data_IF_783310372001
#
_entry.id   IF_783310372001
#
_cell.length_a   1.000
_cell.length_b   1.000
_cell.length_c   1.000
_cell.angle_alpha   90.00
_cell.angle_beta   90.00
_cell.angle_gamma   90.00
#
_symmetry.space_group_name_H-M   'P 1'
#
loop_
_entity.id
_entity.type
_entity.pdbx_description
1 polymer ?
#
# COMPACT_ATOMS: atom_id res chain seq x y z
N UNK A 1 -11.63 17.00 -22.21
CA UNK A 1 -11.20 17.85 -20.91
C UNK A 1 -10.69 16.90 -20.29
N UNK A 2 -9.45 17.45 -19.41
CA UNK A 2 -9.04 16.44 -18.62
C UNK A 2 -10.20 16.88 -16.84
N UNK A 3 -10.06 16.06 -16.15
CA UNK A 3 -11.01 15.78 -14.98
C UNK A 3 -10.05 16.28 -13.74
N UNK A 4 -10.77 17.24 -12.48
CA UNK A 4 -10.27 18.54 -11.56
C UNK A 4 -8.90 17.05 -10.65
N UNK A 5 -9.56 15.74 -11.12
CA UNK A 5 -9.14 14.96 -10.01
C UNK A 5 -7.78 14.40 -11.04
N UNK A 6 -7.50 14.42 -12.02
CA UNK A 6 -6.66 13.91 -13.03
C UNK A 6 -5.35 15.25 -12.91
N UNK A 7 -5.86 16.86 -12.78
CA UNK A 7 -5.15 17.43 -12.86
C UNK A 7 -4.52 17.55 -11.71
N UNK A 8 -5.05 17.54 -10.65
CA UNK A 8 -4.55 17.63 -9.13
C UNK A 8 -3.55 16.42 -8.93
N UNK A 9 -3.91 14.93 -9.33
CA UNK A 9 -3.18 13.91 -9.51
C UNK A 9 -1.77 14.52 -10.16
N UNK A 10 -1.85 15.00 -11.25
CA UNK A 10 -0.80 15.04 -12.12
C UNK A 10 0.58 16.11 -11.25
N UNK A 11 0.00 16.65 -10.87
CA UNK A 11 0.59 18.12 -9.81
C UNK A 11 1.27 17.29 -8.30
N UNK A 12 0.35 16.79 -7.95
CA UNK A 12 1.09 16.01 -7.01
C UNK A 12 1.80 15.27 -7.24
N UNK A 13 2.25 14.18 -8.45
CA UNK A 13 3.15 13.59 -8.88
C UNK A 13 4.43 14.54 -9.60
N UNK A 14 4.26 15.17 -10.19
CA UNK A 14 5.46 16.83 -10.41
C UNK A 14 5.95 16.78 -9.31
N UNK A 15 5.03 17.33 -8.30
CA UNK A 15 6.00 18.04 -7.42
C UNK A 15 6.49 16.88 -6.06
N UNK A 16 5.93 15.75 -6.30
CA UNK A 16 6.40 15.05 -5.10
C UNK A 16 7.62 13.92 -5.19
N UNK A 17 7.57 13.72 -6.67
CA UNK A 17 8.17 12.65 -7.31
C UNK A 17 9.33 13.05 -7.32
N UNK A 18 10.41 12.65 -6.57
CA UNK A 18 12.06 12.80 -6.49
C UNK A 18 12.70 11.65 -6.97
N UNK A 19 13.92 11.52 -7.55
CA UNK A 19 14.85 10.15 -7.43
C UNK A 19 15.55 10.37 -6.80
N UNK A 20 16.29 9.24 -5.88
CA UNK A 20 16.55 8.85 -4.98
C UNK A 20 17.64 8.14 -5.48
N UNK A 21 19.03 8.17 -6.10
CA UNK A 21 20.28 7.01 -6.85
C UNK A 21 19.14 6.45 -7.64
N UNK A 22 19.13 5.01 -7.45
CA UNK A 22 18.45 3.97 -8.03
C UNK A 22 17.31 4.23 -7.80
N UNK A 23 16.13 4.36 -6.84
CA UNK A 23 14.77 4.13 -7.00
C UNK A 23 14.46 5.88 -7.07
N UNK A 24 12.72 5.77 -6.54
CA UNK A 24 12.05 6.85 -7.03
C UNK A 24 11.16 6.63 -5.76
N UNK A 25 11.10 7.59 -5.22
CA UNK A 25 10.10 8.39 -4.17
C UNK A 25 8.85 9.16 -4.95
N UNK A 26 7.58 9.34 -3.98
CA UNK A 26 6.39 9.61 -4.51
C UNK A 26 5.43 9.39 -3.23
N UNK A 27 5.22 11.31 -3.37
CA UNK A 27 3.85 11.19 -2.37
C UNK A 27 2.57 10.65 -2.58
N UNK A 28 1.64 10.08 -1.11
CA UNK A 28 0.34 9.96 -1.57
C UNK A 28 -0.22 10.69 -1.98
N UNK A 29 -0.93 9.92 -3.10
CA UNK A 29 -1.89 11.31 -4.08
C UNK A 29 -3.32 11.25 -3.09
N UNK A 30 -3.38 11.84 -2.41
CA UNK A 30 -4.46 12.72 -1.38
C UNK A 30 -5.57 13.07 -2.43
N UNK A 31 -6.58 13.21 -2.13
CA UNK A 31 -7.94 13.48 -2.78
C UNK A 31 -8.31 15.20 -2.01
N UNK A 32 -7.76 14.86 -0.95
CA UNK A 32 -7.88 16.96 -0.21
C UNK A 32 -6.95 16.93 0.55
N UNK A 33 -6.30 17.79 0.58
CA UNK A 33 -5.07 18.50 1.52
C UNK A 33 -5.12 18.10 2.40
N UNK A 34 -6.46 17.80 3.34
CA UNK A 34 -6.42 17.51 5.06
C UNK A 34 -7.52 16.14 4.88
N UNK A 35 -7.11 15.06 4.23
CA UNK A 35 -7.62 14.03 4.59
C UNK A 35 -8.16 13.60 5.65
N UNK A 36 -9.33 13.62 6.42
CA UNK A 36 -9.77 13.51 7.62
C UNK A 36 -9.80 11.89 7.84
N UNK A 37 -8.65 11.01 8.14
CA UNK A 37 -9.22 9.44 8.42
C UNK A 37 -9.13 9.42 9.52
N UNK A 38 -10.12 8.40 9.78
CA UNK A 38 -11.18 7.65 11.15
C UNK A 38 -9.85 7.01 11.86
N UNK A 39 -9.98 6.81 13.14
CA UNK A 39 -9.69 5.83 14.11
C UNK A 39 -9.67 4.52 13.32
N UNK A 40 -8.05 3.93 13.02
CA UNK A 40 -8.32 2.53 12.31
C UNK A 40 -7.58 1.90 13.04
N UNK A 41 -6.60 1.96 14.09
CA UNK A 41 -6.06 1.36 14.85
C UNK A 41 -6.83 0.02 15.57
N UNK A 42 -7.92 -0.02 16.33
CA UNK A 42 -8.57 -1.09 16.47
C UNK A 42 -8.97 -2.17 15.55
N UNK A 43 -9.14 -1.84 14.13
CA UNK A 43 -9.55 -2.30 13.30
C UNK A 43 -8.13 -3.40 12.80
N UNK A 44 -6.99 -2.36 13.00
CA UNK A 44 -5.68 -3.17 12.25
C UNK A 44 -5.39 -4.31 13.26
N UNK A 45 -5.60 -3.87 15.20
CA UNK A 45 -5.26 -4.79 15.88
C UNK A 45 -5.81 -6.31 16.00
N UNK A 46 -7.37 -5.73 16.16
CA UNK A 46 -8.15 -6.97 15.65
C UNK A 46 -8.07 -8.10 14.32
N UNK A 47 -7.39 -7.59 13.14
CA UNK A 47 -6.93 -8.34 12.21
C UNK A 47 -5.61 -8.92 12.85
N UNK A 48 -4.41 -8.16 13.26
CA UNK A 48 -3.30 -8.73 13.80
C UNK A 48 -3.65 -9.90 15.03
N UNK A 49 -4.01 -9.46 15.90
CA UNK A 49 -4.64 -10.61 16.69
C UNK A 49 -4.97 -11.97 16.07
N UNK A 50 -5.85 -11.93 15.31
CA UNK A 50 -6.34 -13.07 14.66
C UNK A 50 -5.33 -14.01 13.25
N UNK A 51 -3.92 -13.21 13.08
CA UNK A 51 -3.17 -13.40 12.06
C UNK A 51 -2.41 -14.48 13.46
N UNK A 52 -1.60 -13.49 14.88
CA UNK A 52 -1.11 -14.17 16.18
C UNK A 52 -1.74 -15.74 16.39
N UNK A 53 -2.97 -15.75 16.49
CA UNK A 53 -3.89 -17.04 16.96
C UNK A 53 -3.35 -17.61 15.67
N UNK A 54 -3.02 -17.48 14.47
CA UNK A 54 -3.17 -18.85 13.23
C UNK A 54 -1.84 -19.12 13.70
N UNK A 55 -0.33 -17.88 14.32
CA UNK A 55 0.78 -18.45 14.34
C UNK A 55 0.92 -19.24 15.35
N UNK A 56 -0.13 -18.87 16.62
CA UNK A 56 -0.26 -20.04 17.86
C UNK A 56 -0.02 -21.39 16.87
N UNK A 57 -1.11 -21.65 16.54
CA UNK A 57 -1.84 -23.02 16.32
C UNK A 57 -0.49 -23.57 15.16
N UNK A 58 0.19 -22.81 14.36
CA UNK A 58 1.05 -23.26 13.47
C UNK A 58 2.61 -22.31 13.37
N UNK A 59 3.24 -23.35 13.73
CA UNK A 59 5.19 -22.85 14.34
C UNK A 59 5.07 -22.36 13.08
N UNK A 60 4.84 -23.15 12.31
CA UNK A 60 5.58 -23.19 10.29
C UNK A 60 4.95 -21.85 10.23
N UNK A 61 4.22 -21.46 9.80
CA UNK A 61 3.12 -20.53 9.78
C UNK A 61 3.84 -19.31 10.33
N UNK A 62 4.00 -19.27 11.52
CA UNK A 62 4.74 -18.32 12.17
C UNK A 62 6.34 -17.93 12.08
N UNK A 63 6.95 -18.87 11.61
CA UNK A 63 8.57 -18.68 11.28
C UNK A 63 8.74 -18.20 9.82
N UNK A 64 7.33 -18.64 9.03
CA UNK A 64 7.97 -17.80 7.28
C UNK A 64 7.16 -16.33 7.59
N UNK A 65 6.26 -16.17 8.37
CA UNK A 65 5.81 -14.69 8.28
C UNK A 65 6.69 -13.60 9.01
N UNK A 66 7.28 -14.27 10.35
CA UNK A 66 8.37 -13.43 10.69
C UNK A 66 9.31 -13.19 10.00
N UNK A 67 10.06 -14.21 9.21
CA UNK A 67 11.21 -14.07 8.20
C UNK A 67 10.42 -13.48 7.25
N UNK A 68 9.33 -13.14 6.84
CA UNK A 68 8.88 -12.27 5.98
C UNK A 68 8.66 -10.49 6.08
N UNK A 69 8.55 -10.68 7.52
CA UNK A 69 8.73 -9.12 8.27
C UNK A 69 9.84 -8.53 8.38
N UNK A 70 11.04 -9.13 9.13
CA UNK A 70 12.41 -9.06 8.50
C UNK A 70 13.26 -8.71 7.48
N UNK A 71 12.96 -9.31 6.45
CA UNK A 71 12.93 -9.26 5.23
C UNK A 71 12.16 -7.94 4.61
N UNK A 72 11.51 -7.76 5.20
CA UNK A 72 10.83 -5.86 4.84
C UNK A 72 11.77 -4.86 5.43
N UNK A 73 12.16 -5.58 6.79
CA UNK A 73 12.86 -4.09 7.35
C UNK A 73 14.11 -3.64 6.94
N UNK A 74 15.15 -5.58 6.63
CA UNK A 74 16.26 -5.85 6.25
C UNK A 74 16.96 -4.90 4.64
N UNK A 75 15.33 -5.18 4.32
CA UNK A 75 15.13 -4.06 2.45
C UNK A 75 15.06 -2.78 3.05
N UNK A 76 14.85 -2.37 4.06
CA UNK A 76 14.42 -0.85 4.12
C UNK A 76 13.09 -0.32 3.90
N UNK A 77 12.49 -1.60 3.75
CA UNK A 77 11.08 -0.87 3.09
C UNK A 77 9.81 -1.13 4.47
N UNK A 78 10.61 -1.67 5.63
CA UNK A 78 9.90 -1.10 6.75
C UNK A 78 10.64 -0.68 8.05
N UNK A 79 10.64 0.30 9.29
CA UNK A 79 11.20 0.09 10.12
C UNK A 79 10.35 0.43 11.16
N UNK A 80 10.87 0.36 12.50
CA UNK A 80 10.11 0.58 13.54
C UNK A 80 9.69 1.87 14.03
N UNK A 81 8.80 2.15 14.82
CA UNK A 81 8.81 3.28 14.77
C UNK A 81 9.33 4.01 15.83
N UNK A 82 9.74 5.36 16.50
CA UNK A 82 9.63 5.69 18.03
C UNK A 82 8.86 6.04 18.75
N UNK A 83 9.20 5.98 19.79
CA UNK A 83 8.36 6.00 21.12
C UNK A 83 7.13 7.90 20.72
N UNK A 84 8.15 8.41 20.21
CA UNK A 84 7.92 9.75 20.13
C UNK A 84 7.00 9.59 18.33
N UNK A 85 7.14 9.17 17.70
CA UNK A 85 6.31 8.87 16.39
C UNK A 85 4.62 7.92 16.89
N UNK A 86 4.96 6.96 17.36
CA UNK A 86 3.78 6.20 17.81
C UNK A 86 2.94 7.29 19.09
N UNK A 87 3.27 8.33 19.23
CA UNK A 87 2.63 9.38 20.77
C UNK A 87 2.15 10.68 19.83
N UNK A 88 2.58 10.49 18.24
CA UNK A 88 1.95 11.48 17.28
C UNK A 88 0.11 11.21 16.77
N UNK A 89 -0.06 12.26 16.90
CA UNK A 89 -1.67 12.43 16.58
C UNK A 89 -1.13 12.82 14.91
N UNK A 90 -1.83 12.37 14.09
CA UNK A 90 -2.06 13.20 12.55
C UNK A 90 -3.75 12.79 12.23
N UNK A 91 -3.64 13.60 11.14
CA UNK A 91 -5.01 13.95 10.76
C UNK A 91 -4.68 12.47 9.52
N UNK A 92 -3.68 12.52 9.12
CA UNK A 92 -3.01 11.13 7.56
C UNK A 92 -2.71 9.77 8.48
N UNK A 93 -2.95 9.61 9.86
CA UNK A 93 -2.25 8.41 10.39
C UNK A 93 -3.75 7.33 9.91
N UNK A 94 -3.04 5.84 9.03
CA UNK A 94 -3.30 5.32 8.78
C UNK A 94 -2.74 3.63 9.62
N UNK A 95 -3.48 2.65 10.32
CA UNK A 95 -3.01 1.37 10.34
C UNK A 95 -3.37 0.66 9.60
N UNK A 96 -2.30 0.07 8.64
CA UNK A 96 -2.73 -0.55 7.36
C UNK A 96 -2.51 -2.15 8.13
N UNK A 97 -4.01 -3.22 8.05
CA UNK A 97 -3.82 -4.55 8.57
C UNK A 97 -2.79 -5.03 7.69
N UNK A 98 -2.69 -6.29 7.90
CA UNK A 98 -2.25 -7.24 6.93
C UNK A 98 -2.10 -8.81 7.46
N UNK A 99 -1.96 -9.62 6.04
CA UNK A 99 -2.35 -10.56 6.17
C UNK A 99 -1.41 -11.69 5.22
N UNK A 100 -1.20 -12.96 5.14
CA UNK A 100 -0.54 -13.62 4.88
C UNK A 100 -1.36 -14.27 3.28
N UNK A 101 -0.67 -13.85 2.28
CA UNK A 101 -1.34 -15.37 1.28
C UNK A 101 -0.44 -16.11 0.62
N UNK A 102 -0.93 -17.41 0.03
CA UNK A 102 -0.01 -18.62 -0.98
C UNK A 102 -0.75 -19.16 -1.94
N UNK A 103 0.01 -18.95 -2.75
CA UNK A 103 -0.42 -19.62 -4.18
C UNK A 103 -0.93 -20.97 -3.87
N UNK A 104 -1.92 -21.50 -4.47
CA UNK A 104 -1.54 -22.86 -4.12
C UNK A 104 -0.76 -23.53 -5.41
N UNK A 105 -0.39 -22.98 -6.61
CA UNK A 105 0.82 -23.01 -7.49
C UNK A 105 2.19 -23.05 -7.40
N UNK A 106 2.60 -22.37 -6.39
CA UNK A 106 3.81 -21.59 -5.24
C UNK A 106 3.40 -22.00 -3.75
N UNK A 107 3.36 -22.75 -3.21
CA UNK A 107 2.79 -23.12 -1.92
C UNK A 107 4.23 -22.58 -0.69
N UNK A 108 5.07 -22.90 -1.09
CA UNK A 108 6.68 -22.49 -0.26
C UNK A 108 6.94 -20.97 -0.68
N UNK A 109 5.79 -20.20 -1.16
CA UNK A 109 6.00 -19.11 -1.40
C UNK A 109 5.21 -17.68 -0.92
N UNK A 110 5.04 -17.26 0.40
CA UNK A 110 4.35 -16.77 0.92
C UNK A 110 4.72 -15.10 0.96
N UNK A 111 3.23 -14.40 1.08
CA UNK A 111 3.22 -12.98 0.48
C UNK A 111 2.50 -12.51 1.76
N UNK A 112 2.87 -11.18 1.77
CA UNK A 112 2.65 -10.46 2.83
C UNK A 112 1.53 -9.29 2.33
N UNK A 113 0.10 -9.27 2.14
CA UNK A 113 -0.33 -8.61 2.01
C UNK A 113 -0.90 -7.12 2.93
N UNK A 114 -0.35 -5.89 2.56
CA UNK A 114 -1.37 -4.82 3.34
C UNK A 114 -2.48 -4.29 2.71
N UNK A 115 -3.50 -4.35 3.67
CA UNK A 115 -4.93 -3.93 3.19
C UNK A 115 -5.53 -2.57 2.69
N UNK A 116 -4.91 -1.68 2.24
CA UNK A 116 -5.45 -0.54 2.43
C UNK A 116 -7.08 -0.27 1.86
N UNK A 117 -7.23 -1.67 1.50
CA UNK A 117 -9.12 -1.27 1.22
C UNK A 117 -10.04 -2.12 2.54
N UNK A 118 -9.53 -2.47 3.67
CA UNK A 118 -9.78 -2.56 5.25
C UNK A 118 -10.27 -1.46 5.21
N UNK A 119 -11.91 -1.11 5.68
CA UNK A 119 -12.81 -0.27 6.19
C UNK A 119 -12.39 0.24 7.43
N UNK A 120 -12.61 1.34 8.54
CA UNK A 120 -12.93 1.74 9.83
C UNK A 120 -13.34 3.16 9.70
N UNK A 121 -15.00 3.01 10.34
CA UNK A 121 -15.51 4.25 10.35
C UNK A 121 -16.33 4.83 8.92
N UNK A 122 -16.03 3.74 7.67
CA UNK A 122 -16.98 3.26 6.49
C UNK A 122 -15.93 4.35 5.77
N UNK A 123 -14.83 4.10 5.64
CA UNK A 123 -13.44 5.03 4.71
C UNK A 123 -12.44 3.26 4.99
N UNK A 124 -11.95 3.52 3.71
CA UNK A 124 -10.73 2.77 3.74
C UNK A 124 -9.76 3.73 3.00
N UNK A 125 -8.22 3.46 3.47
CA UNK A 125 -7.00 4.33 2.76
C UNK A 125 -6.87 4.65 1.35
N UNK A 126 -7.61 3.81 0.27
CA UNK A 126 -7.86 3.53 -0.84
C UNK A 126 -9.11 4.61 -1.12
N UNK A 127 -9.82 4.50 -0.41
CA UNK A 127 -10.86 6.26 -0.62
C UNK A 127 -10.54 7.32 -0.46
N UNK A 128 -9.17 7.22 0.22
CA UNK A 128 -8.83 8.79 0.83
C UNK A 128 -8.07 9.08 -0.38
N UNK A 129 -7.42 7.93 -1.50
CA UNK A 129 -6.09 8.76 -2.44
C UNK A 129 -7.39 8.40 -3.39
N UNK A 130 -6.57 9.61 -4.98
CA UNK A 130 -6.82 9.12 -6.69
C UNK A 130 -5.95 8.03 -7.06
N UNK A 131 -6.22 7.79 -7.89
CA UNK A 131 -5.86 6.71 -8.76
C UNK A 131 -4.63 6.93 -9.51
N UNK A 132 -4.15 8.33 -9.55
CA UNK A 132 -3.49 8.97 -10.83
C UNK A 132 -4.07 8.87 -11.86
N UNK A 133 -3.63 9.68 -12.58
CA UNK A 133 -3.34 9.53 -14.49
C UNK A 133 -3.09 7.90 -14.73
N UNK A 134 -3.72 7.50 -15.91
CA UNK A 134 -3.14 6.67 -16.97
C UNK A 134 -2.20 6.94 -18.30
N UNK A 135 -0.97 6.83 -17.36
CA UNK A 135 -0.31 6.91 -19.01
C UNK A 135 0.30 5.62 -19.65
N UNK A 136 -0.56 4.47 -19.34
CA UNK A 136 -0.43 3.19 -20.53
C UNK A 136 -1.26 3.70 -21.63
N UNK A 137 -0.86 3.68 -22.59
CA UNK A 137 -1.71 3.31 -23.80
C UNK A 137 -2.28 2.72 -24.11
N UNK A 138 -3.74 2.23 -24.58
CA UNK A 138 -4.49 1.29 -24.75
C UNK A 138 -4.28 0.23 -25.73
N UNK A 139 -4.36 -0.86 -24.87
CA UNK A 139 -4.00 -2.56 -25.80
C UNK A 139 -4.46 -2.22 -27.27
N UNK A 140 -5.55 -1.82 -27.52
CA UNK A 140 -5.59 -1.86 -29.27
C UNK A 140 -4.68 -0.77 -29.70
N UNK A 141 -4.60 0.24 -28.81
CA UNK A 141 -3.70 1.25 -29.71
C UNK A 141 -1.92 0.75 -30.04
N UNK A 142 -1.81 -0.13 -29.12
CA UNK A 142 -0.68 -1.18 -28.64
C UNK A 142 -1.03 -2.49 -30.34
N UNK A 143 -1.87 -2.88 -30.68
CA UNK A 143 -1.95 -3.75 -31.71
C UNK A 143 -2.13 -3.18 -32.65
N UNK A 144 -2.73 -1.87 -33.46
CA UNK A 144 -2.82 -1.58 -34.56
C UNK A 144 -1.52 -1.08 -34.87
N UNK A 145 -0.45 0.00 -34.32
CA UNK A 145 0.63 -0.03 -34.70
C UNK A 145 1.72 -1.06 -34.72
N UNK A 146 1.61 -2.37 -34.48
CA UNK A 146 2.49 -3.70 -34.89
C UNK A 146 2.10 -3.89 -36.50
N UNK A 147 0.63 -3.62 -36.40
CA UNK A 147 0.05 -3.62 -37.90
C UNK A 147 0.38 -2.49 -38.93
N UNK A 148 0.90 -1.45 -38.56
CA UNK A 148 1.04 -0.06 -39.23
C UNK A 148 2.61 -0.13 -39.54
N UNK A 149 3.49 -0.81 -39.20
CA UNK A 149 4.88 -0.67 -39.06
C UNK A 149 5.41 -2.24 -38.80
N UNK A 150 6.12 -2.70 -40.19
CA UNK A 150 6.33 -4.06 -40.17
C UNK A 150 7.83 -4.44 -39.04
#
# INVERSE_FOLDING_TARGET
>A
MESKEELRSKTLLKETTRRLSERFETGLLWKHDDPQLPESRSMALKRLSSTERKMDRDPEFALRYSAKMEEFIAKNYARQLTVEELSSHSTKLWYLPHFSVTNPNKPNKMRLVFDAAAKSGGISLNDALMSGPDFLTPLPGHLFNFRHYP
#
